data_IF_196084930250
#
_entry.id   IF_196084930250
#
_cell.length_a   1.000
_cell.length_b   1.000
_cell.length_c   1.000
_cell.angle_alpha   90.00
_cell.angle_beta   90.00
_cell.angle_gamma   90.00
#
_symmetry.space_group_name_H-M   'P 1'
#
loop_
_entity.id
_entity.type
_entity.pdbx_description
1 polymer ?
#
# COMPACT_ATOMS: atom_id res chain seq x y z
N UNK A 1 39.49 0.39 4.55
CA UNK A 1 38.31 0.86 5.46
C UNK A 1 37.27 1.28 5.01
N UNK A 2 36.14 0.68 3.70
CA UNK A 2 35.49 1.23 2.97
C UNK A 2 34.16 1.21 3.56
N UNK A 3 33.95 2.25 4.04
CA UNK A 3 32.70 2.76 4.05
C UNK A 3 31.36 1.91 3.20
N UNK A 4 30.85 1.03 3.66
CA UNK A 4 29.58 -0.02 2.83
C UNK A 4 28.68 1.40 2.74
N UNK A 5 28.04 2.22 1.99
CA UNK A 5 26.99 3.22 1.20
C UNK A 5 25.73 2.47 1.86
N UNK A 6 25.24 2.71 3.29
CA UNK A 6 24.35 1.51 3.32
C UNK A 6 23.25 2.30 2.56
N UNK A 7 22.48 1.52 1.25
CA UNK A 7 21.55 1.81 0.80
C UNK A 7 20.11 2.11 1.55
N UNK A 8 19.27 3.36 1.28
CA UNK A 8 18.58 3.92 2.37
C UNK A 8 17.74 2.57 2.10
N UNK A 9 16.98 1.87 3.34
CA UNK A 9 15.93 1.98 3.93
C UNK A 9 15.04 0.52 3.02
N UNK A 10 15.56 -0.47 2.41
CA UNK A 10 14.59 -1.20 1.73
C UNK A 10 13.42 -2.40 2.24
N UNK A 11 13.36 -1.61 3.73
CA UNK A 11 12.89 -3.49 4.00
C UNK A 11 11.52 -3.55 4.74
N UNK A 12 11.20 -1.75 4.53
CA UNK A 12 9.45 -1.91 5.22
C UNK A 12 8.16 -1.55 4.45
N UNK A 13 8.35 -1.26 2.77
CA UNK A 13 7.10 -1.07 1.94
C UNK A 13 7.16 -2.94 1.09
N UNK A 14 8.55 -3.35 1.61
CA UNK A 14 8.51 -4.37 0.75
C UNK A 14 7.90 -5.75 2.06
N UNK A 15 7.47 -5.34 3.07
CA UNK A 15 6.96 -6.07 3.82
C UNK A 15 5.67 -6.41 3.82
N UNK A 16 4.69 -4.86 3.44
CA UNK A 16 3.51 -4.75 3.17
C UNK A 16 3.09 -5.61 1.85
N UNK A 17 4.07 -5.77 0.99
CA UNK A 17 3.53 -6.24 -0.10
C UNK A 17 3.82 -7.62 0.07
N UNK A 18 4.74 -8.09 0.44
CA UNK A 18 5.03 -9.51 0.93
C UNK A 18 3.54 -10.16 1.46
N UNK A 19 2.73 -8.99 2.16
CA UNK A 19 2.21 -9.88 3.11
C UNK A 19 0.42 -9.79 2.42
N UNK A 20 0.39 -8.33 1.79
CA UNK A 20 -0.89 -8.14 0.40
C UNK A 20 -0.59 -9.89 -0.30
N UNK A 21 0.60 -9.88 -1.23
CA UNK A 21 1.20 -11.18 -1.94
C UNK A 21 0.57 -12.47 -1.02
N UNK A 22 1.21 -12.61 0.23
CA UNK A 22 0.40 -13.85 0.55
C UNK A 22 -0.56 -14.22 0.88
N UNK A 23 -1.40 -12.82 1.22
CA UNK A 23 -3.20 -12.89 1.24
C UNK A 23 -3.35 -13.65 0.03
N UNK A 24 -2.71 -13.01 -0.96
CA UNK A 24 -3.42 -12.78 -2.13
C UNK A 24 -3.10 -14.82 -2.95
N UNK A 25 -1.70 -14.75 -2.85
CA UNK A 25 -1.76 -16.36 -3.40
C UNK A 25 -1.62 -17.09 -2.72
N UNK A 26 -1.93 -17.39 -0.72
CA UNK A 26 -1.91 -18.83 -0.21
C UNK A 26 -3.09 -18.76 0.68
N UNK A 27 -3.73 -19.59 0.15
CA UNK A 27 -5.15 -19.72 0.77
C UNK A 27 -5.16 -20.12 2.23
N UNK A 28 -4.29 -21.07 2.32
CA UNK A 28 -4.11 -21.27 3.77
C UNK A 28 -3.25 -19.78 4.64
N UNK A 29 -3.16 -18.67 4.53
CA UNK A 29 -2.78 -17.60 4.82
C UNK A 29 -3.99 -16.72 4.97
N UNK A 30 -4.97 -16.73 4.57
CA UNK A 30 -6.27 -16.12 4.59
C UNK A 30 -7.62 -16.32 5.56
N UNK A 31 -6.63 -16.33 6.58
CA UNK A 31 -7.20 -16.67 7.76
C UNK A 31 -7.19 -15.35 9.23
N UNK A 32 -7.92 -15.51 10.32
CA UNK A 32 -7.72 -14.53 10.48
C UNK A 32 -6.27 -13.60 11.63
N UNK A 33 -5.60 -14.46 11.48
CA UNK A 33 -3.92 -14.27 11.94
C UNK A 33 -3.45 -13.18 10.59
N UNK A 34 -3.21 -13.75 9.60
CA UNK A 34 -2.72 -13.57 8.40
C UNK A 34 -3.60 -12.14 7.67
N UNK A 35 -4.60 -12.09 7.67
CA UNK A 35 -5.18 -10.70 8.03
C UNK A 35 -4.80 -9.81 9.23
N UNK A 36 -4.79 -9.74 9.94
CA UNK A 36 -3.90 -8.85 11.14
C UNK A 36 -2.59 -8.88 10.92
N UNK A 37 -1.89 -10.00 10.50
CA UNK A 37 -0.66 -9.57 10.10
C UNK A 37 -0.70 -8.23 8.84
N UNK A 38 -1.67 -8.36 8.36
CA UNK A 38 -1.59 -7.79 6.67
C UNK A 38 -2.06 -5.89 7.46
N UNK A 39 -2.92 -6.46 8.02
CA UNK A 39 -3.44 -4.78 8.96
C UNK A 39 -2.19 -4.17 9.49
N UNK A 40 -1.20 -5.19 10.40
CA UNK A 40 -0.28 -4.42 10.95
C UNK A 40 0.90 -4.53 10.30
N UNK A 41 1.31 -4.54 9.22
CA UNK A 41 2.40 -4.08 7.83
C UNK A 41 1.81 -3.01 7.47
N UNK A 42 0.55 -2.78 7.46
CA UNK A 42 -0.15 -1.34 6.60
C UNK A 42 0.51 -0.07 8.06
N UNK A 43 0.55 -0.74 9.82
CA UNK A 43 0.73 -0.02 10.68
C UNK A 43 2.21 0.30 10.85
N UNK A 44 2.53 -0.62 10.41
CA UNK A 44 4.12 -0.75 10.12
C UNK A 44 4.86 0.34 9.15
N UNK A 45 4.09 0.12 8.11
CA UNK A 45 4.78 1.25 7.13
C UNK A 45 4.78 2.58 7.07
N UNK A 46 3.37 2.52 7.80
CA UNK A 46 3.09 4.08 7.92
C UNK A 46 3.87 4.70 8.77
N UNK A 47 4.18 4.15 10.57
CA UNK A 47 5.22 4.40 11.59
C UNK A 47 6.83 4.61 10.56
N UNK A 48 7.25 3.86 9.96
CA UNK A 48 8.40 3.50 9.08
C UNK A 48 8.32 4.98 7.83
N UNK A 49 7.18 5.19 6.84
CA UNK A 49 7.42 6.67 6.30
C UNK A 49 7.36 8.27 7.22
N UNK A 50 6.93 7.81 8.77
CA UNK A 50 6.78 9.37 9.41
C UNK A 50 8.04 9.24 9.81
N UNK A 51 8.73 8.35 10.23
CA UNK A 51 10.51 8.40 10.56
C UNK A 51 11.03 8.83 9.65
N UNK A 52 11.36 8.52 8.41
CA UNK A 52 11.56 8.98 6.80
C UNK A 52 11.55 10.35 6.73
N UNK A 53 10.11 10.63 6.91
CA UNK A 53 9.48 12.16 6.77
C UNK A 53 10.52 13.08 7.73
N UNK A 54 10.41 12.49 8.92
CA UNK A 54 11.05 13.41 10.23
C UNK A 54 12.59 13.48 9.69
N UNK A 55 13.35 12.51 9.57
CA UNK A 55 14.30 12.13 9.48
C UNK A 55 15.44 12.67 8.28
N UNK A 56 14.83 12.15 6.86
CA UNK A 56 15.36 12.62 5.88
C UNK A 56 14.68 13.45 5.00
N UNK A 57 13.76 13.98 5.33
CA UNK A 57 12.51 15.29 4.89
C UNK A 57 11.98 14.05 3.55
N UNK A 58 10.53 14.77 3.38
CA UNK A 58 9.98 15.02 2.43
C UNK A 58 10.27 14.46 0.69
N UNK A 59 11.49 14.50 0.35
CA UNK A 59 12.07 13.76 -0.93
C UNK A 59 11.82 12.58 -0.91
N UNK A 60 12.57 11.91 0.30
CA UNK A 60 12.61 10.39 0.77
C UNK A 60 11.07 10.09 1.16
N UNK A 61 10.15 10.34 1.59
CA UNK A 61 9.18 10.02 2.04
C UNK A 61 8.32 10.10 0.87
N UNK A 62 8.34 10.82 0.04
CA UNK A 62 7.47 10.79 -1.03
C UNK A 62 7.82 9.92 -1.97
N UNK A 63 9.10 8.94 -2.17
CA UNK A 63 9.80 8.16 -2.94
C UNK A 63 8.58 6.47 -2.17
N UNK A 64 8.83 6.65 -0.97
CA UNK A 64 8.22 5.71 -0.08
C UNK A 64 6.45 5.52 -0.28
N UNK A 65 5.98 6.79 -0.24
CA UNK A 65 4.62 6.84 -0.80
C UNK A 65 4.23 6.65 -1.99
N UNK A 66 4.91 6.83 -3.24
CA UNK A 66 4.79 6.51 -4.67
C UNK A 66 4.71 4.68 -4.18
N UNK A 67 5.72 4.00 -3.65
CA UNK A 67 5.83 2.70 -3.83
C UNK A 67 4.64 2.06 -3.37
N UNK A 68 4.32 3.00 -1.76
CA UNK A 68 3.14 2.09 -1.44
C UNK A 68 1.61 2.37 -2.09
N UNK A 69 1.80 3.45 -2.87
CA UNK A 69 0.47 4.35 -3.92
C UNK A 69 0.77 2.53 -5.18
N UNK A 70 2.27 2.27 -5.65
CA UNK A 70 2.03 1.58 -6.83
C UNK A 70 1.50 0.02 -5.95
N UNK A 71 1.73 -0.02 -5.12
CA UNK A 71 1.15 -1.47 -4.09
C UNK A 71 -0.39 -1.82 -4.11
N UNK A 72 -0.91 -0.43 -3.62
CA UNK A 72 -2.30 -0.39 -3.97
C UNK A 72 -2.73 -0.72 -4.96
N UNK A 73 -2.53 -0.63 -6.09
CA UNK A 73 -3.16 -0.50 -7.62
C UNK A 73 -2.72 -1.49 -7.98
N UNK A 74 -1.88 -2.98 -7.15
CA UNK A 74 -1.70 -4.17 -7.98
C UNK A 74 -3.21 -4.91 -7.70
N UNK A 75 -3.42 -5.85 -8.66
CA UNK A 75 -4.82 -6.60 -8.13
C UNK A 75 -4.91 -7.66 -7.30
N UNK A 76 -4.00 -7.90 -6.59
CA UNK A 76 -3.44 -8.55 -5.48
C UNK A 76 -3.97 -7.72 -4.21
N UNK A 77 -3.62 -6.43 -3.92
CA UNK A 77 -3.94 -5.15 -3.16
C UNK A 77 -4.92 -4.92 -3.32
N UNK A 78 -5.73 -5.02 -4.53
CA UNK A 78 -7.07 -4.69 -4.90
C UNK A 78 -8.04 -5.74 -4.52
N UNK A 79 -7.64 -7.12 -4.69
CA UNK A 79 -8.32 -8.17 -4.68
C UNK A 79 -8.79 -8.33 -2.54
N UNK A 80 -7.40 -8.46 -1.97
CA UNK A 80 -7.66 -8.16 -0.47
C UNK A 80 -8.07 -6.73 0.06
N UNK A 81 -7.86 -5.82 -0.55
CA UNK A 81 -9.02 -4.93 -0.32
C UNK A 81 -10.57 -4.98 0.13
N UNK A 82 -10.75 -5.50 -1.21
CA UNK A 82 -12.41 -5.76 -1.30
C UNK A 82 -12.64 -6.83 -1.35
N UNK A 83 -11.67 -8.29 -0.45
CA UNK A 83 -12.54 -9.14 0.53
C UNK A 83 -11.91 -9.01 1.65
N UNK A 84 -11.65 -8.11 2.39
CA UNK A 84 -10.86 -8.16 3.88
C UNK A 84 -10.82 -6.55 4.12
N UNK A 85 -10.74 -5.68 3.51
CA UNK A 85 -10.50 -4.40 4.07
C UNK A 85 -9.45 -3.91 4.04
N UNK A 86 -8.54 -4.40 4.02
CA UNK A 86 -7.15 -4.27 4.50
C UNK A 86 -6.86 -3.02 2.82
N UNK A 87 -6.53 -1.93 3.17
CA UNK A 87 -6.24 -0.90 2.29
C UNK A 87 -4.66 -0.27 2.87
N UNK A 88 -4.13 -0.64 1.65
CA UNK A 88 -2.27 0.03 1.61
C UNK A 88 -2.13 1.06 2.13
N UNK A 89 -2.95 2.11 0.93
CA UNK A 89 -3.11 3.57 1.41
C UNK A 89 -3.14 4.10 2.26
N UNK A 90 -3.82 3.68 3.86
CA UNK A 90 -3.85 4.04 4.87
C UNK A 90 -2.43 3.62 5.43
N UNK A 91 -1.36 3.31 4.47
CA UNK A 91 -0.14 3.21 5.42
C UNK A 91 0.51 4.96 4.91
N UNK A 92 -0.05 5.83 4.54
CA UNK A 92 0.50 6.94 3.87
C UNK A 92 -0.05 8.15 4.92
N UNK A 93 1.17 8.69 5.93
CA UNK A 93 0.69 9.78 6.31
C UNK A 93 0.70 10.93 5.95
N UNK A 94 -0.47 10.96 5.31
CA UNK A 94 -0.73 12.64 4.25
C UNK A 94 -0.45 13.54 5.24
N UNK A 95 -0.89 13.88 6.36
CA UNK A 95 -0.95 14.84 7.20
C UNK A 95 0.47 15.33 7.76
N UNK A 96 1.32 14.53 7.61
CA UNK A 96 2.99 14.76 7.89
C UNK A 96 3.51 15.35 6.86
N UNK A 97 3.13 15.48 5.05
CA UNK A 97 3.75 16.41 4.17
C UNK A 97 3.40 17.75 4.41
N UNK A 98 3.98 18.69 5.15
CA UNK A 98 3.42 19.78 5.34
C UNK A 98 4.06 20.42 4.17
N UNK A 99 4.95 20.74 3.58
CA UNK A 99 5.56 21.30 2.91
C UNK A 99 5.59 21.09 1.33
N UNK A 100 4.09 20.29 1.08
CA UNK A 100 4.78 19.73 -0.66
C UNK A 100 2.53 20.01 -0.89
N UNK A 101 2.66 21.55 -1.29
CA UNK A 101 1.12 21.47 -1.29
C UNK A 101 0.81 21.14 -2.57
N UNK A 102 1.25 20.78 -3.62
CA UNK A 102 1.06 19.73 -5.06
C UNK A 102 0.66 18.36 -4.64
N UNK A 103 1.66 17.77 -3.42
CA UNK A 103 0.93 16.42 -3.07
C UNK A 103 -0.39 16.49 -2.93
N UNK A 104 -0.81 17.16 -1.98
CA UNK A 104 -2.33 17.53 -1.53
C UNK A 104 -3.38 17.40 -2.29
N UNK A 105 -2.88 18.67 -3.24
CA UNK A 105 -3.92 19.30 -4.25
C UNK A 105 -3.72 18.87 -5.74
N UNK A 106 -2.84 17.65 -5.97
CA UNK A 106 -2.70 17.21 -7.45
C UNK A 106 -2.55 15.30 -6.97
N UNK A 107 -1.14 15.10 -6.65
CA UNK A 107 -0.80 13.87 -6.65
C UNK A 107 -1.67 12.61 -5.98
N UNK A 108 -2.09 13.36 -4.63
CA UNK A 108 -3.10 12.51 -4.02
C UNK A 108 -4.11 12.65 -4.47
N UNK A 109 -4.85 13.21 -5.08
CA UNK A 109 -6.12 13.08 -5.66
C UNK A 109 -5.84 11.83 -7.19
N UNK A 110 -5.37 12.43 -7.33
CA UNK A 110 -4.51 11.39 -8.80
C UNK A 110 -4.70 9.54 -8.30
N UNK A 111 -3.57 9.67 -7.35
CA UNK A 111 -3.62 8.48 -6.55
C UNK A 111 -4.70 7.40 -6.06
N UNK A 112 -5.46 8.76 -5.57
CA UNK A 112 -6.97 8.01 -4.75
C UNK A 112 -7.70 7.39 -6.31
N UNK A 113 -7.78 8.35 -7.19
CA UNK A 113 -8.79 7.48 -8.64
C UNK A 113 -7.93 6.93 -9.18
N UNK A 114 -7.20 6.61 -9.30
CA UNK A 114 -5.91 5.37 -9.84
C UNK A 114 -6.45 4.63 -8.95
N UNK A 115 -6.29 4.27 -8.00
CA UNK A 115 -6.96 3.14 -7.18
C UNK A 115 -8.46 2.66 -6.80
N UNK A 116 -8.87 3.90 -6.94
CA UNK A 116 -10.60 3.64 -6.87
C UNK A 116 -10.67 2.60 -8.22
N UNK A 117 -10.57 3.18 -9.21
CA UNK A 117 -10.49 2.93 -10.65
C UNK A 117 -10.46 1.38 -10.74
N UNK A 118 -9.25 0.82 -10.37
CA UNK A 118 -8.55 -0.42 -10.42
C UNK A 118 -9.78 -1.56 -9.36
N UNK A 119 -10.29 -0.87 -7.88
CA UNK A 119 -11.07 -1.43 -7.25
C UNK A 119 -12.75 -1.51 -8.14
N UNK A 120 -12.76 -0.94 -8.62
CA UNK A 120 -14.61 -0.64 -9.26
C UNK A 120 -14.47 -1.65 -10.47
N UNK A 121 -13.17 -1.53 -11.33
CA UNK A 121 -12.52 -2.56 -12.23
C UNK A 121 -12.64 -4.51 -12.11
N UNK A 122 -12.29 -4.14 -10.45
CA UNK A 122 -11.97 -5.37 -10.40
C UNK A 122 -13.55 -6.15 -9.76
N UNK A 123 -13.91 -4.95 -9.26
CA UNK A 123 -15.92 -5.19 -8.89
C UNK A 123 -16.33 -5.99 -9.35
N UNK A 124 -16.50 -5.12 -10.86
CA UNK A 124 -17.34 -5.49 -12.08
C UNK A 124 -17.10 -6.83 -12.67
N UNK A 125 -15.70 -7.51 -12.44
CA UNK A 125 -15.12 -8.53 -12.85
C UNK A 125 -15.36 -9.66 -12.08
N UNK A 126 -15.77 -9.42 -10.54
CA UNK A 126 -16.02 -10.74 -10.01
C UNK A 126 -17.75 -10.19 -9.80
N UNK A 127 -18.69 -9.57 -10.00
CA UNK A 127 -20.25 -9.18 -10.25
C UNK A 127 -20.43 -10.59 -11.30
N UNK A 128 -19.96 -10.01 -12.65
CA UNK A 128 -19.90 -10.46 -13.79
C UNK A 128 -19.73 -12.53 -13.58
N UNK A 129 -18.55 -12.68 -13.19
CA UNK A 129 -17.96 -13.94 -12.79
C UNK A 129 -19.10 -14.72 -12.03
N UNK A 130 -19.83 -13.79 -11.10
CA UNK A 130 -21.07 -14.40 -10.79
C UNK A 130 -21.94 -14.95 -10.97
N UNK A 131 -22.68 -14.12 -11.91
CA UNK A 131 -23.94 -13.67 -13.04
C UNK A 131 -23.48 -15.09 -13.87
N UNK A 132 -22.57 -15.35 -14.48
CA UNK A 132 -22.25 -16.85 -15.22
C UNK A 132 -22.48 -18.06 -14.77
N UNK A 133 -22.04 -17.75 -13.39
CA UNK A 133 -22.41 -19.53 -12.81
C UNK A 133 -23.91 -19.58 -11.96
N UNK A 134 -24.82 -18.84 -12.35
CA UNK A 134 -25.88 -19.16 -12.20
C UNK A 134 -26.91 -19.53 -13.29
#
# INVERSE_FOLDING_TARGET
MEMVDSQPGRCHPDVLDSRIHNLDLLPGKRNAAGIAQGALATAMVRAFISHELESRGERVALKLLERVAAVAAEPGAVRIFLLYGIDPLNAIPLEDFRTNAALHTKRWPQITEQVSAQREKMRRLIQTAKSRRK
#
